data_IF_580316450525
#
_entry.id   IF_580316450525
#
_cell.length_a   1.000
_cell.length_b   1.000
_cell.length_c   1.000
_cell.angle_alpha   90.00
_cell.angle_beta   90.00
_cell.angle_gamma   90.00
#
_symmetry.space_group_name_H-M   'P 1'
#
loop_
_entity.id
_entity.type
_entity.pdbx_description
1 polymer ?
#
# COMPACT_ATOMS: atom_id res chain seq x y z
N UNK A 1 26.88 -12.66 37.23
CA UNK A 1 26.46 -11.90 36.63
C UNK A 1 27.03 -10.62 36.14
N UNK A 2 27.90 -10.42 35.22
CA UNK A 2 28.68 -9.15 34.85
C UNK A 2 27.89 -8.44 33.67
N UNK A 3 27.76 -7.01 34.10
CA UNK A 3 26.89 -5.76 33.10
C UNK A 3 28.19 -6.14 32.43
N UNK A 4 27.87 -6.36 30.82
CA UNK A 4 29.19 -6.17 30.22
C UNK A 4 28.77 -4.68 29.60
N UNK A 5 29.72 -3.89 30.11
CA UNK A 5 29.88 -2.11 29.89
C UNK A 5 29.36 -2.52 28.17
N UNK A 6 28.04 -1.63 27.80
CA UNK A 6 27.82 -1.17 26.56
C UNK A 6 28.63 -0.46 26.08
N UNK A 7 30.10 -0.48 25.42
CA UNK A 7 31.03 0.14 24.67
C UNK A 7 30.19 0.31 23.54
N UNK A 8 29.62 1.68 23.03
CA UNK A 8 29.08 2.16 21.85
C UNK A 8 29.43 1.67 20.57
N UNK A 9 29.68 0.74 20.46
CA UNK A 9 29.81 0.27 18.71
C UNK A 9 29.55 1.51 17.76
N UNK A 10 30.71 1.70 17.09
CA UNK A 10 29.89 2.30 15.63
C UNK A 10 29.31 2.03 14.55
N UNK A 11 28.32 2.52 14.31
CA UNK A 11 27.16 2.01 12.98
C UNK A 11 27.68 1.03 12.39
N UNK A 12 26.97 -0.42 12.11
CA UNK A 12 27.39 -1.25 10.93
C UNK A 12 27.78 -0.37 9.76
N UNK A 13 29.35 -0.43 9.08
CA UNK A 13 29.71 -0.11 7.46
C UNK A 13 30.46 -0.98 6.81
N UNK A 14 30.06 -1.06 5.67
CA UNK A 14 31.14 -1.95 4.71
C UNK A 14 32.52 -0.58 4.38
N UNK A 15 32.00 0.54 4.47
CA UNK A 15 32.85 1.19 4.55
C UNK A 15 33.89 2.01 5.49
N UNK A 16 35.27 1.70 5.09
CA UNK A 16 36.48 2.32 5.94
C UNK A 16 36.47 3.72 6.59
N UNK A 17 36.24 3.65 7.89
CA UNK A 17 36.44 5.05 8.34
C UNK A 17 37.33 4.77 9.06
N UNK A 18 38.11 6.22 9.31
CA UNK A 18 39.19 6.67 10.44
C UNK A 18 38.49 6.67 12.32
N UNK A 19 39.32 6.81 13.47
CA UNK A 19 38.79 6.50 14.79
C UNK A 19 37.61 7.69 14.97
N UNK A 20 36.88 7.20 16.31
CA UNK A 20 36.25 8.07 16.15
C UNK A 20 36.52 9.33 17.14
N UNK A 21 35.62 10.21 16.38
CA UNK A 21 36.17 11.96 16.95
C UNK A 21 35.11 11.91 18.47
N UNK A 22 35.03 12.49 19.59
CA UNK A 22 34.01 13.36 19.68
C UNK A 22 33.91 14.61 19.81
N UNK A 23 32.66 14.94 18.95
CA UNK A 23 32.20 16.22 18.70
C UNK A 23 31.93 17.47 19.62
N UNK A 24 30.58 16.72 20.67
CA UNK A 24 30.45 17.19 21.48
C UNK A 24 29.79 16.19 22.90
N UNK A 25 30.15 16.75 23.86
CA UNK A 25 30.66 15.78 25.13
C UNK A 25 29.07 16.54 26.05
N UNK A 26 28.24 15.08 26.53
CA UNK A 26 27.56 15.81 27.65
C UNK A 26 27.72 16.05 28.81
N UNK A 27 26.96 17.18 29.19
CA UNK A 27 27.23 17.76 30.37
C UNK A 27 27.66 17.05 31.90
N UNK A 28 27.53 15.59 31.96
CA UNK A 28 27.44 14.89 32.62
C UNK A 28 28.60 14.38 33.15
N UNK A 29 30.28 14.37 31.77
CA UNK A 29 31.14 13.80 31.82
C UNK A 29 32.22 14.95 31.62
N UNK A 30 31.83 16.61 31.60
CA UNK A 30 33.39 17.09 32.45
C UNK A 30 33.87 16.92 33.50
N UNK A 31 33.63 16.16 33.86
CA UNK A 31 34.49 16.20 35.07
C UNK A 31 36.16 14.77 35.23
N UNK A 32 35.65 14.41 33.94
CA UNK A 32 36.84 13.31 34.13
C UNK A 32 37.49 13.67 33.10
N UNK A 33 37.81 14.45 32.02
CA UNK A 33 38.60 14.41 31.25
C UNK A 33 40.00 15.31 31.05
N UNK A 34 40.98 14.90 31.74
CA UNK A 34 41.96 15.86 31.80
C UNK A 34 42.59 15.97 30.19
N UNK A 35 42.89 17.42 29.63
CA UNK A 35 43.62 17.55 28.12
C UNK A 35 44.30 16.69 28.23
N UNK A 36 44.26 15.91 26.96
CA UNK A 36 45.06 15.06 26.25
C UNK A 36 45.47 16.00 24.86
N UNK A 37 46.89 16.55 25.06
CA UNK A 37 47.40 17.17 24.03
C UNK A 37 47.53 16.33 22.79
N UNK A 38 46.46 16.81 21.58
CA UNK A 38 47.13 16.37 20.24
C UNK A 38 48.41 16.56 19.53
N UNK A 39 49.47 15.25 19.88
CA UNK A 39 51.05 15.28 19.07
C UNK A 39 50.85 15.16 17.86
N UNK A 40 51.12 16.07 17.50
CA UNK A 40 51.22 16.01 15.73
C UNK A 40 52.43 15.07 15.29
N UNK A 41 52.48 13.71 15.08
CA UNK A 41 53.16 13.18 14.28
C UNK A 41 53.45 13.14 13.07
N UNK A 42 54.79 14.20 13.31
CA UNK A 42 55.73 14.37 12.02
C UNK A 42 56.46 13.43 11.78
N UNK A 43 56.05 12.43 10.78
CA UNK A 43 57.31 12.16 9.84
C UNK A 43 57.07 12.32 8.56
N UNK A 44 58.47 12.90 8.69
CA UNK A 44 59.21 12.87 7.75
C UNK A 44 59.30 12.12 6.34
N UNK A 45 59.15 12.50 5.36
CA UNK A 45 59.74 12.09 4.27
C UNK A 45 58.89 12.81 2.69
N UNK A 46 59.81 13.15 1.69
CA UNK A 46 59.43 14.19 0.25
C UNK A 46 58.45 12.77 -0.51
N UNK A 47 58.41 14.31 -1.05
CA UNK A 47 57.71 14.44 -2.61
C UNK A 47 56.59 14.16 -3.10
N UNK A 48 55.20 14.41 -2.63
CA UNK A 48 54.07 15.16 -3.10
C UNK A 48 52.88 15.27 -2.05
N UNK A 49 52.30 16.87 -2.72
CA UNK A 49 51.40 16.76 -1.70
C UNK A 49 49.95 15.86 -2.42
N UNK A 50 49.28 15.22 -1.22
CA UNK A 50 48.50 14.28 -1.68
C UNK A 50 47.31 14.91 -2.21
N UNK A 51 47.16 14.17 -3.33
CA UNK A 51 45.76 14.82 -4.71
C UNK A 51 44.80 14.98 -3.78
N UNK A 52 44.53 13.82 -3.08
CA UNK A 52 43.18 13.83 -2.22
C UNK A 52 43.56 14.39 -0.65
N UNK A 53 42.62 15.48 -0.57
CA UNK A 53 42.96 16.34 0.43
C UNK A 53 41.92 15.85 1.43
N UNK A 54 41.80 15.28 2.62
CA UNK A 54 40.60 15.29 3.54
C UNK A 54 39.22 15.53 3.40
N UNK A 55 39.09 16.85 2.85
CA UNK A 55 38.14 18.03 2.30
C UNK A 55 37.39 17.35 1.21
N UNK A 56 38.15 16.78 0.26
CA UNK A 56 38.18 16.38 -1.26
C UNK A 56 36.90 15.14 -0.61
N UNK A 57 37.44 14.31 0.08
CA UNK A 57 36.99 12.73 0.61
C UNK A 57 35.61 13.23 1.23
N UNK A 58 35.39 14.03 2.43
CA UNK A 58 34.30 14.64 2.83
C UNK A 58 33.58 14.87 1.79
N UNK A 59 33.59 15.73 1.02
CA UNK A 59 32.63 16.37 -0.26
C UNK A 59 32.04 14.79 -1.01
N UNK A 60 32.78 14.12 -1.24
CA UNK A 60 32.92 12.71 -2.09
C UNK A 60 31.66 11.56 -0.92
N UNK A 61 32.26 11.54 -0.29
CA UNK A 61 31.33 10.26 0.86
C UNK A 61 31.61 11.40 2.72
N UNK A 62 30.14 11.55 2.72
CA UNK A 62 29.92 12.37 3.72
C UNK A 62 30.47 11.38 4.95
N UNK A 63 31.08 12.42 6.44
CA UNK A 63 31.25 11.99 8.01
C UNK A 63 30.19 11.47 8.26
N UNK A 64 30.06 9.84 9.11
CA UNK A 64 29.22 9.58 10.08
C UNK A 64 29.15 9.86 11.00
N UNK A 65 27.87 10.46 11.77
CA UNK A 65 27.76 11.19 12.86
C UNK A 65 26.48 9.81 13.66
N UNK A 66 26.70 9.81 15.06
CA UNK A 66 25.90 9.28 15.96
C UNK A 66 26.18 9.84 17.26
N UNK A 67 25.26 9.40 18.11
CA UNK A 67 25.01 9.70 19.64
C UNK A 67 24.78 8.60 20.43
N UNK A 68 25.48 8.96 21.41
CA UNK A 68 26.05 7.61 22.58
C UNK A 68 25.65 8.71 23.95
N UNK A 69 25.70 7.61 25.54
CA UNK A 69 25.92 8.18 26.58
C UNK A 69 26.43 9.48 26.86
N UNK A 70 28.09 8.97 26.12
CA UNK A 70 28.87 10.22 26.58
C UNK A 70 29.06 11.19 25.52
N UNK A 71 28.01 11.64 24.28
CA UNK A 71 27.85 12.71 23.72
C UNK A 71 27.98 12.17 22.18
N UNK A 72 27.84 13.63 21.22
CA UNK A 72 27.69 13.22 19.53
C UNK A 72 29.49 12.78 18.89
N UNK A 73 29.50 11.50 18.52
CA UNK A 73 30.69 11.13 17.48
C UNK A 73 30.63 11.60 16.45
N UNK A 74 31.40 11.27 15.71
CA UNK A 74 32.27 11.73 14.36
C UNK A 74 33.26 10.71 13.98
N UNK A 75 32.76 9.99 12.88
CA UNK A 75 33.59 9.60 11.89
C UNK A 75 33.95 10.06 10.55
N UNK A 76 35.44 10.02 10.47
CA UNK A 76 35.66 10.80 8.64
C UNK A 76 35.99 9.20 7.88
N UNK A 77 35.75 9.67 6.82
CA UNK A 77 35.99 8.26 6.07
C UNK A 77 37.44 8.19 6.10
N UNK A 78 38.59 7.01 5.65
CA UNK A 78 39.42 6.99 5.65
C UNK A 78 40.25 7.41 4.78
N UNK A 79 41.37 7.89 4.87
CA UNK A 79 42.30 8.06 3.81
C UNK A 79 43.45 6.75 3.56
N UNK A 80 43.63 5.91 4.31
CA UNK A 80 44.40 4.97 3.94
C UNK A 80 44.09 3.98 3.18
N UNK A 81 45.27 4.13 2.21
CA UNK A 81 45.43 2.82 0.75
C UNK A 81 45.08 1.84 1.09
N UNK A 82 43.94 0.85 0.47
CA UNK A 82 44.03 -0.24 0.47
C UNK A 82 44.46 -1.35 -0.28
N UNK A 83 44.53 -2.05 0.49
CA UNK A 83 45.36 -3.55 -0.14
C UNK A 83 44.68 -4.87 -0.71
N UNK A 84 45.78 -5.57 -1.35
CA UNK A 84 44.34 -6.46 -2.37
C UNK A 84 44.11 -7.39 -1.24
N UNK A 85 44.79 -7.96 -0.10
CA UNK A 85 43.93 -9.03 1.09
C UNK A 85 43.50 -8.09 1.46
N UNK A 86 43.21 -6.65 1.61
CA UNK A 86 41.74 -5.94 2.57
C UNK A 86 40.46 -6.06 1.40
N UNK A 87 40.89 -6.20 0.44
CA UNK A 87 39.49 -6.37 -1.01
C UNK A 87 39.23 -7.75 -0.80
N UNK A 88 40.10 -8.65 -0.60
CA UNK A 88 39.57 -9.67 -0.46
C UNK A 88 38.69 -10.12 0.99
N UNK A 89 38.97 -9.53 1.94
CA UNK A 89 38.37 -9.36 3.33
C UNK A 89 37.02 -8.62 3.07
N UNK A 90 36.81 -7.77 2.18
CA UNK A 90 35.76 -7.11 2.10
C UNK A 90 34.80 -7.87 1.16
N UNK A 91 35.30 -8.50 0.27
CA UNK A 91 34.36 -9.68 -0.28
C UNK A 91 33.79 -10.52 0.84
N UNK A 92 34.48 -11.12 1.58
CA UNK A 92 34.40 -12.62 2.32
C UNK A 92 33.06 -11.73 3.05
N UNK A 93 33.51 -10.29 3.40
CA UNK A 93 32.88 -9.76 5.02
C UNK A 93 31.48 -9.07 4.49
N UNK A 94 31.15 -9.09 2.89
CA UNK A 94 30.10 -8.52 1.89
C UNK A 94 29.12 -10.19 2.22
N UNK A 95 29.91 -11.24 2.14
CA UNK A 95 29.21 -12.15 1.28
C UNK A 95 28.85 -12.86 2.83
N UNK A 96 29.31 -12.74 4.27
CA UNK A 96 28.69 -13.35 5.47
C UNK A 96 27.40 -12.16 5.94
N UNK A 97 27.90 -10.99 5.61
CA UNK A 97 26.68 -10.50 5.85
C UNK A 97 25.10 -10.45 5.47
N UNK A 98 25.54 -11.01 3.90
CA UNK A 98 24.08 -11.20 2.94
C UNK A 98 23.51 -12.46 3.10
N UNK A 99 24.67 -13.41 4.01
CA UNK A 99 23.98 -14.57 4.55
C UNK A 99 23.21 -14.14 5.90
N UNK A 100 23.86 -13.43 6.63
CA UNK A 100 23.53 -13.04 7.82
C UNK A 100 22.21 -11.84 8.50
N UNK A 101 22.18 -11.10 7.33
CA UNK A 101 20.82 -10.64 7.50
C UNK A 101 20.07 -10.82 6.45
N UNK A 102 20.07 -12.19 5.69
CA UNK A 102 19.34 -13.25 5.14
C UNK A 102 18.74 -12.69 3.94
N UNK A 103 19.47 -11.48 3.06
CA UNK A 103 19.71 -11.10 1.94
C UNK A 103 18.91 -12.27 0.86
N UNK A 104 17.77 -11.29 0.39
CA UNK A 104 17.07 -12.23 -0.79
C UNK A 104 17.88 -12.15 -2.10
N UNK A 105 18.08 -13.54 -2.26
CA UNK A 105 18.87 -13.26 -4.02
C UNK A 105 18.63 -13.18 -5.17
N UNK A 106 17.00 -12.92 -5.40
CA UNK A 106 16.16 -12.77 -6.26
C UNK A 106 14.68 -11.38 -5.71
N UNK A 107 15.00 -11.00 -6.79
CA UNK A 107 13.67 -9.43 -6.47
C UNK A 107 14.44 -8.37 -5.61
N UNK A 108 13.17 -7.58 -5.02
CA UNK A 108 13.52 -6.52 -4.54
C UNK A 108 14.00 -7.14 -3.17
N UNK A 109 15.20 -6.42 -2.70
CA UNK A 109 15.66 -7.03 -1.40
C UNK A 109 16.40 -5.33 -0.77
N UNK A 110 15.72 -4.53 0.34
CA UNK A 110 16.31 -3.29 0.76
C UNK A 110 17.49 -3.83 1.58
N UNK A 111 18.02 -5.37 2.27
CA UNK A 111 19.18 -5.34 3.07
C UNK A 111 20.12 -5.52 2.12
N UNK A 112 19.92 -6.18 0.76
CA UNK A 112 21.31 -6.42 -0.25
C UNK A 112 21.46 -4.81 -1.06
N UNK A 113 20.51 -4.15 -1.20
CA UNK A 113 20.33 -2.95 -1.86
C UNK A 113 21.42 -1.97 -0.89
N UNK A 114 21.04 -1.71 0.48
CA UNK A 114 21.87 -1.44 1.54
C UNK A 114 23.14 -1.75 1.68
N UNK A 115 23.70 -2.86 1.20
CA UNK A 115 25.04 -3.41 1.45
C UNK A 115 25.75 -3.35 0.42
N UNK A 116 25.05 -3.23 -0.59
CA UNK A 116 26.01 -3.21 -2.28
C UNK A 116 25.84 -1.62 -1.95
N UNK A 117 24.86 -0.55 -1.99
CA UNK A 117 25.43 0.89 -1.52
C UNK A 117 26.26 1.02 -0.97
N UNK A 118 26.71 0.86 0.12
CA UNK A 118 27.72 0.53 1.43
C UNK A 118 29.05 0.58 0.45
N UNK A 119 28.93 -1.41 -0.14
CA UNK A 119 29.91 -1.63 -0.98
C UNK A 119 30.70 -0.43 -2.18
N UNK A 120 29.22 0.37 -2.25
CA UNK A 120 29.47 1.17 -4.16
C UNK A 120 30.71 2.33 -3.48
N UNK A 121 29.97 3.09 -2.06
CA UNK A 121 30.83 3.86 -1.24
C UNK A 121 32.25 3.51 -0.96
N UNK A 122 32.48 2.07 -0.55
CA UNK A 122 33.88 1.83 -0.40
C UNK A 122 34.88 1.70 -1.68
N UNK A 123 33.84 1.18 -2.70
CA UNK A 123 34.89 1.04 -3.89
C UNK A 123 35.20 2.80 -4.84
N UNK A 124 34.34 3.98 -4.53
CA UNK A 124 34.74 5.23 -4.88
C UNK A 124 35.74 5.70 -3.36
N UNK A 125 35.76 4.99 -2.03
CA UNK A 125 36.86 5.31 -1.90
C UNK A 125 38.14 5.25 -1.94
N UNK A 126 38.31 4.10 -2.63
CA UNK A 126 39.37 3.15 -2.85
C UNK A 126 39.98 4.01 -4.15
N UNK A 127 39.01 4.43 -5.03
CA UNK A 127 39.33 4.62 -6.07
C UNK A 127 39.49 5.68 -6.47
N UNK A 128 38.87 6.83 -5.64
CA UNK A 128 39.79 8.05 -5.35
C UNK A 128 40.99 8.28 -4.90
N UNK A 129 41.37 7.79 -4.06
CA UNK A 129 42.46 7.62 -3.05
C UNK A 129 43.77 7.03 -4.42
N UNK A 130 43.06 6.51 -5.67
CA UNK A 130 43.80 6.18 -6.03
C UNK A 130 44.29 6.77 -7.65
N UNK A 131 42.58 7.79 -8.16
CA UNK A 131 42.50 8.45 -9.12
C UNK A 131 41.10 9.24 -8.56
N UNK A 132 41.26 10.62 -7.67
CA UNK A 132 40.02 11.76 -7.83
C UNK A 132 39.13 11.91 -8.65
N UNK A 133 39.47 11.95 -9.99
CA UNK A 133 39.03 12.46 -11.29
C UNK A 133 37.94 10.91 -11.60
N UNK A 134 38.49 10.02 -11.30
CA UNK A 134 37.61 8.53 -11.81
C UNK A 134 36.48 8.28 -10.52
N UNK A 135 36.91 8.44 -9.04
CA UNK A 135 36.49 8.71 -8.03
C UNK A 135 34.85 9.73 -8.44
N UNK A 136 34.86 10.52 -8.71
CA UNK A 136 34.02 11.76 -8.95
C UNK A 136 33.13 11.44 -10.07
N UNK A 137 33.78 10.59 -11.36
CA UNK A 137 32.93 9.89 -12.30
C UNK A 137 32.12 8.63 -11.80
N UNK A 138 32.77 8.23 -10.71
CA UNK A 138 31.52 6.76 -10.01
C UNK A 138 30.52 7.48 -9.24
N UNK A 139 31.15 8.66 -8.52
CA UNK A 139 29.89 9.81 -7.57
C UNK A 139 28.52 9.59 -8.58
N UNK A 140 29.05 10.68 -9.73
CA UNK A 140 27.87 10.65 -10.46
C UNK A 140 27.37 9.74 -10.84
N UNK A 141 27.86 8.61 -11.51
CA UNK A 141 27.28 7.35 -11.76
C UNK A 141 26.38 7.14 -10.95
N UNK A 142 27.06 6.72 -9.45
CA UNK A 142 26.16 6.40 -8.46
C UNK A 142 24.54 7.37 -8.52
N UNK A 143 24.57 8.94 -8.15
CA UNK A 143 23.74 9.54 -7.40
C UNK A 143 22.74 9.40 -8.83
N UNK A 144 23.29 9.40 -10.79
CA UNK A 144 22.14 9.13 -11.28
C UNK A 144 21.34 7.85 -11.15
N UNK A 145 21.97 6.67 -10.84
CA UNK A 145 21.71 5.50 -10.61
C UNK A 145 20.25 5.81 -9.38
N UNK A 146 20.71 6.20 -8.59
CA UNK A 146 19.71 7.02 -7.28
C UNK A 146 18.40 7.59 -7.76
N UNK A 147 18.52 8.87 -8.46
CA UNK A 147 17.68 9.23 -8.87
C UNK A 147 17.38 8.32 -9.76
N UNK A 148 17.40 7.79 -11.00
CA UNK A 148 16.82 6.74 -11.86
C UNK A 148 15.86 6.17 -10.63
N UNK A 149 16.20 4.94 -10.19
CA UNK A 149 15.52 4.23 -9.13
C UNK A 149 14.49 5.24 -8.08
N UNK A 150 14.57 6.08 -7.87
CA UNK A 150 13.75 7.27 -6.74
C UNK A 150 11.91 7.28 -8.17
N UNK A 151 12.94 8.04 -9.18
CA UNK A 151 11.91 8.07 -10.26
C UNK A 151 10.91 6.92 -10.72
N UNK A 152 11.40 5.73 -10.70
CA UNK A 152 10.85 4.56 -10.78
C UNK A 152 9.80 3.82 -9.89
N UNK A 153 10.70 3.80 -8.70
CA UNK A 153 9.76 3.75 -7.18
C UNK A 153 8.02 4.79 -7.40
N UNK A 154 8.81 6.30 -7.86
CA UNK A 154 7.38 7.26 -7.88
C UNK A 154 6.57 6.34 -8.74
N UNK A 155 6.85 6.33 -9.77
CA UNK A 155 6.15 6.10 -10.76
C UNK A 155 5.15 4.56 -10.49
N UNK A 156 6.11 3.71 -9.78
CA UNK A 156 5.55 2.32 -9.69
C UNK A 156 4.14 2.30 -8.61
N UNK A 157 4.51 3.39 -7.52
CA UNK A 157 3.90 3.84 -7.00
C UNK A 157 2.26 4.92 -7.20
N UNK A 158 2.58 5.62 -8.14
CA UNK A 158 1.79 6.14 -8.47
C UNK A 158 0.45 5.59 -9.61
N UNK A 159 1.29 4.39 -10.38
CA UNK A 159 0.38 3.60 -11.02
C UNK A 159 -0.13 2.50 -10.14
N UNK A 160 0.41 1.99 -9.30
CA UNK A 160 0.07 1.18 -8.12
C UNK A 160 -1.75 2.19 -7.56
N UNK A 161 -1.52 2.86 -6.92
CA UNK A 161 -2.37 3.85 -6.66
C UNK A 161 -3.65 4.51 -7.56
N UNK A 162 -2.84 4.59 -8.79
CA UNK A 162 -4.43 4.44 -9.90
C UNK A 162 -4.97 3.31 -10.05
N UNK A 163 -4.12 2.00 -10.24
CA UNK A 163 -5.08 0.64 -10.17
C UNK A 163 -5.75 0.37 -8.78
N UNK A 164 -5.52 0.53 -7.26
CA UNK A 164 -6.91 1.01 -6.53
C UNK A 164 -7.69 1.74 -6.47
N UNK A 165 -7.39 3.04 -6.94
CA UNK A 165 -8.54 3.96 -7.04
C UNK A 165 -9.65 3.49 -7.98
N UNK A 166 -9.10 2.67 -9.03
CA UNK A 166 -10.14 2.02 -10.35
C UNK A 166 -10.96 1.39 -9.95
N UNK A 167 -10.51 -0.12 -8.48
CA UNK A 167 -10.80 -0.88 -8.55
C UNK A 167 -11.80 -0.06 -7.37
N UNK A 168 -11.92 0.29 -6.71
CA UNK A 168 -12.75 1.22 -5.82
C UNK A 168 -13.68 1.97 -6.10
N UNK A 169 -13.53 2.80 -7.63
CA UNK A 169 -14.32 3.66 -8.48
C UNK A 169 -15.50 2.06 -8.96
N UNK A 170 -15.08 1.07 -9.40
CA UNK A 170 -15.69 -0.43 -10.24
C UNK A 170 -16.21 -1.04 -9.30
N UNK A 171 -16.24 -1.07 -7.63
CA UNK A 171 -17.03 -1.38 -6.69
C UNK A 171 -18.17 -0.59 -6.30
N UNK A 172 -17.99 0.73 -6.57
CA UNK A 172 -18.73 1.47 -6.10
C UNK A 172 -20.06 1.38 -7.24
N UNK A 173 -19.23 1.79 -8.22
CA UNK A 173 -20.54 1.57 -9.47
C UNK A 173 -21.31 0.51 -9.39
N UNK A 174 -20.53 -0.88 -9.25
CA UNK A 174 -21.15 -1.99 -9.18
C UNK A 174 -22.43 -1.81 -8.24
N UNK A 175 -22.32 -1.60 -6.73
CA UNK A 175 -23.29 -1.78 -5.92
C UNK A 175 -24.07 -0.13 -6.07
N UNK A 176 -24.07 0.72 -6.62
CA UNK A 176 -25.67 1.92 -7.30
C UNK A 176 -26.17 0.65 -8.05
N UNK A 177 -25.99 -0.10 -8.64
CA UNK A 177 -26.74 -0.60 -9.78
C UNK A 177 -27.25 -1.84 -9.47
N UNK A 178 -26.89 -2.67 -8.02
CA UNK A 178 -27.12 -3.80 -7.19
C UNK A 178 -28.26 -3.31 -6.44
N UNK A 179 -28.36 -1.95 -5.86
CA UNK A 179 -29.23 -1.47 -5.09
C UNK A 179 -30.44 -0.72 -5.76
N UNK A 180 -29.97 -0.55 -7.26
CA UNK A 180 -31.39 -0.44 -8.07
C UNK A 180 -31.75 -1.52 -8.43
N UNK A 181 -31.49 -2.70 -8.85
CA UNK A 181 -32.11 -3.94 -8.81
C UNK A 181 -32.89 -4.36 -7.66
N UNK A 182 -32.22 -4.20 -6.65
CA UNK A 182 -32.98 -4.43 -5.42
C UNK A 182 -34.30 -4.03 -5.19
N UNK A 183 -34.34 -2.23 -5.79
CA UNK A 183 -35.34 -1.51 -5.46
C UNK A 183 -36.48 -2.07 -6.49
N UNK A 184 -36.03 -2.03 -7.59
CA UNK A 184 -36.91 -2.63 -8.61
C UNK A 184 -37.74 -4.36 -8.58
N UNK A 185 -36.84 -4.91 -8.08
CA UNK A 185 -37.28 -6.57 -8.00
C UNK A 185 -38.31 -6.36 -6.51
N UNK A 186 -38.15 -5.32 -5.80
CA UNK A 186 -39.14 -5.00 -4.82
C UNK A 186 -40.42 -4.04 -5.20
N UNK A 187 -40.14 -3.45 -6.04
CA UNK A 187 -41.19 -2.71 -7.08
C UNK A 187 -42.37 -3.98 -7.49
N UNK A 188 -41.33 -4.55 -8.41
CA UNK A 188 -42.09 -5.61 -9.44
C UNK A 188 -43.15 -6.46 -8.40
N UNK A 189 -42.48 -6.93 -7.19
CA UNK A 189 -42.80 -8.12 -6.21
C UNK A 189 -44.41 -7.08 -6.12
N UNK A 190 -44.26 -5.87 -5.50
CA UNK A 190 -45.28 -5.36 -4.67
C UNK A 190 -46.86 -4.89 -6.03
N UNK A 191 -46.13 -4.67 -7.49
CA UNK A 191 -47.10 -4.72 -8.50
C UNK A 191 -47.68 -6.01 -9.25
N UNK A 192 -46.98 -7.11 -8.54
CA UNK A 192 -47.75 -8.46 -9.06
C UNK A 192 -48.75 -8.65 -7.84
N UNK A 193 -48.61 -8.34 -6.72
CA UNK A 193 -49.19 -8.91 -5.95
C UNK A 193 -50.28 -8.08 -6.19
N UNK A 194 -50.49 -6.50 -6.10
CA UNK A 194 -51.47 -5.79 -6.16
C UNK A 194 -52.31 -5.88 -7.35
N UNK A 195 -51.47 -6.22 -9.02
CA UNK A 195 -52.25 -7.16 -9.85
C UNK A 195 -53.38 -8.25 -9.49
N UNK A 196 -52.98 -9.00 -8.62
CA UNK A 196 -53.16 -10.71 -8.58
C UNK A 196 -54.46 -9.61 -7.80
N UNK A 197 -54.76 -8.59 -6.56
CA UNK A 197 -55.24 -8.31 -5.70
C UNK A 197 -56.89 -8.09 -6.37
N UNK A 198 -56.49 -7.41 -7.65
CA UNK A 198 -57.06 -6.66 -8.53
C UNK A 198 -57.71 -7.97 -9.22
N UNK A 199 -56.88 -8.75 -10.21
CA UNK A 199 -57.44 -9.68 -10.47
C UNK A 199 -58.81 -10.56 -9.71
N UNK A 200 -58.17 -10.99 -8.77
CA UNK A 200 -59.26 -11.47 -7.65
C UNK A 200 -60.27 -10.88 -7.43
N UNK A 201 -60.72 -9.33 -6.84
CA UNK A 201 -61.90 -8.43 -6.87
C UNK A 201 -62.49 -8.56 -7.85
N UNK A 202 -61.95 -8.71 -9.14
CA UNK A 202 -62.82 -8.69 -10.49
C UNK A 202 -63.37 -10.10 -10.70
N UNK A 203 -62.49 -11.05 -10.39
CA UNK A 203 -63.36 -12.39 -10.34
C UNK A 203 -64.89 -12.34 -9.60
N UNK A 204 -64.52 -11.97 -8.34
CA UNK A 204 -65.64 -12.08 -7.49
C UNK A 204 -66.50 -11.45 -7.78
N UNK A 205 -66.83 -10.00 -8.01
CA UNK A 205 -67.46 -9.16 -9.06
C UNK A 205 -68.21 -9.91 -9.68
N UNK A 206 -67.09 -10.58 -10.96
CA UNK A 206 -68.23 -11.01 -11.92
C UNK A 206 -68.89 -11.98 -11.63
N UNK A 207 -68.78 -13.08 -10.72
CA UNK A 207 -68.96 -14.09 -10.29
C UNK A 207 -70.62 -13.27 -9.56
N UNK A 208 -70.67 -12.32 -8.91
CA UNK A 208 -71.63 -11.94 -7.99
C UNK A 208 -72.92 -11.11 -9.11
N UNK A 209 -72.09 -10.50 -10.40
CA UNK A 209 -73.19 -9.99 -11.29
C UNK A 209 -73.60 -11.36 -11.51
N UNK A 210 -72.68 -12.24 -12.31
CA UNK A 210 -73.39 -12.96 -12.84
C UNK A 210 -74.66 -14.20 -11.91
N UNK A 211 -74.35 -14.12 -11.04
CA UNK A 211 -75.14 -14.53 -10.05
C UNK A 211 -76.36 -14.07 -9.72
N UNK A 212 -76.14 -12.65 -9.63
CA UNK A 212 -77.81 -11.60 -9.99
C UNK A 212 -78.59 -11.54 -10.96
N UNK A 213 -77.62 -11.73 -12.21
CA UNK A 213 -78.36 -12.06 -13.43
C UNK A 213 -79.32 -13.07 -13.79
N UNK A 214 -78.83 -14.40 -13.51
CA UNK A 214 -78.91 -15.79 -13.24
C UNK A 214 -80.57 -15.51 -12.20
N UNK A 215 -80.30 -15.47 -10.77
CA UNK A 215 -81.68 -14.73 -9.97
C UNK A 215 -82.35 -14.18 -10.95
N UNK A 216 -81.99 -12.54 -11.12
CA UNK A 216 -83.49 -11.71 -12.31
C UNK A 216 -84.07 -12.42 -13.23
N UNK A 217 -83.08 -13.48 -13.91
CA UNK A 217 -83.48 -14.45 -15.40
C UNK A 217 -84.67 -15.49 -14.54
N UNK A 218 -84.27 -16.56 -13.63
CA UNK A 218 -85.50 -17.15 -12.65
C UNK A 218 -86.51 -16.31 -12.38
N UNK A 219 -86.25 -15.42 -11.58
CA UNK A 219 -87.52 -14.21 -11.47
C UNK A 219 -88.39 -13.67 -12.48
N UNK A 220 -87.56 -13.73 -13.61
CA UNK A 220 -88.41 -12.72 -14.74
C UNK A 220 -89.05 -13.97 -15.33
N UNK A 221 -88.37 -15.53 -15.66
CA UNK A 221 -89.11 -16.73 -15.95
C UNK A 221 -90.48 -17.39 -15.13
N UNK A 222 -90.21 -17.18 -13.81
CA UNK A 222 -91.50 -17.25 -12.98
C UNK A 222 -92.54 -16.47 -13.00
N UNK A 223 -92.41 -15.34 -12.89
CA UNK A 223 -93.60 -14.21 -13.07
C UNK A 223 -94.31 -14.81 -14.47
N UNK A 224 -93.50 -14.67 -15.72
CA UNK A 224 -93.74 -15.11 -17.49
C UNK A 224 -94.65 -16.05 -17.04
N UNK A 225 -94.18 -17.28 -16.19
CA UNK A 225 -95.15 -18.62 -15.92
C UNK A 225 -96.56 -18.75 -15.20
N UNK A 226 -96.40 -17.75 -14.17
CA UNK A 226 -97.62 -17.56 -13.45
C UNK A 226 -98.44 -16.99 -14.09
N UNK A 227 -98.01 -15.76 -14.89
CA UNK A 227 -99.01 -14.88 -15.95
C UNK A 227 -100.02 -15.46 -16.67
N UNK A 228 -98.75 -16.69 -17.19
CA UNK A 228 -99.02 -17.77 -18.33
C UNK A 228 -100.46 -18.72 -17.78
N UNK A 229 -100.09 -19.05 -16.62
CA UNK A 229 -101.12 -20.04 -15.66
C UNK A 229 -102.09 -19.36 -15.45
N UNK A 230 -102.15 -18.14 -15.11
CA UNK A 230 -103.62 -16.77 -14.46
C UNK A 230 -104.12 -17.37 -16.26
N UNK A 231 -104.14 -16.32 -17.67
CA UNK A 231 -104.30 -16.47 -18.51
C UNK A 231 -105.17 -17.66 -18.86
N UNK A 232 -104.82 -19.11 -18.87
CA UNK A 232 -104.97 -20.27 -19.01
C UNK A 232 -106.11 -20.25 -18.14
N UNK A 233 -106.40 -20.24 -16.80
CA UNK A 233 -107.13 -20.19 -15.80
C UNK A 233 -108.00 -18.98 -16.27
N UNK A 234 -108.13 -17.85 -16.57
CA UNK A 234 -109.16 -17.05 -17.08
C UNK A 234 -110.10 -17.69 -18.69
N UNK A 235 -109.06 -18.54 -19.25
CA UNK A 235 -109.64 -18.68 -20.22
C UNK A 235 -110.56 -19.90 -20.12
N UNK A 236 -110.01 -20.71 -18.95
CA UNK A 236 -111.39 -21.83 -18.72
C UNK A 236 -112.67 -21.63 -17.98
N UNK A 237 -112.09 -20.01 -17.71
CA UNK A 237 -113.60 -19.32 -16.49
C UNK A 237 -114.40 -19.10 -17.66
N UNK A 238 -113.83 -18.39 -18.95
CA UNK A 238 -114.63 -18.12 -19.98
C UNK A 238 -115.17 -19.34 -20.61
N UNK A 239 -114.42 -20.28 -20.79
CA UNK A 239 -115.06 -21.35 -21.28
C UNK A 239 -116.21 -21.84 -20.37
N UNK A 240 -116.27 -22.02 -19.21
CA UNK A 240 -117.41 -22.58 -18.64
C UNK A 240 -118.37 -21.59 -18.07
N UNK A 241 -118.39 -20.30 -18.65
CA UNK A 241 -119.66 -19.37 -18.89
C UNK A 241 -119.81 -19.13 -19.95
N UNK A 242 -120.06 -20.44 -21.33
CA UNK A 242 -120.81 -20.47 -22.02
C UNK A 242 -121.72 -21.43 -22.13
#
# INVERSE_FOLDING_TARGET
MSEAAVTPSPPFSLLKYDAAMLVDADAATKAAAAPLDPKPNKAGGSHSDPLVTPEIMKAMLPSREWRDENGKWQQNVSLAPSSRTEVLELQEFLAENLIKEQAKKVGICANRERLHAQLFDEIIRQVTLACPERGLLLLRVRDEIRMTIEAYQALYNTSLSFGIRKTVVAEAGTQEVEDKMAALQAEIAELQEEAHQWSHRSMVLQHHHATEREKRLKQQENVVSALKTQIKHFDTFAEMNK
#
